data_IF_319505188202
#
_entry.id   IF_319505188202
#
_cell.length_a   1.000
_cell.length_b   1.000
_cell.length_c   1.000
_cell.angle_alpha   90.00
_cell.angle_beta   90.00
_cell.angle_gamma   90.00
#
_symmetry.space_group_name_H-M   'P 1'
#
loop_
_entity.id
_entity.type
_entity.pdbx_description
1 polymer ?
#
# COMPACT_ATOMS: atom_id res chain seq x y z
N UNK A 1 28.91 -9.72 32.09
CA UNK A 1 27.58 -8.34 32.01
C UNK A 1 27.34 -7.78 30.71
N UNK A 2 28.43 -7.10 30.56
CA UNK A 2 28.97 -5.97 29.41
C UNK A 2 27.85 -6.53 27.76
N UNK A 3 28.18 -7.94 27.77
CA UNK A 3 27.82 -8.62 26.09
C UNK A 3 26.17 -8.21 26.15
N UNK A 4 25.44 -8.95 27.40
CA UNK A 4 23.86 -9.08 27.43
C UNK A 4 23.24 -7.59 27.07
N UNK A 5 24.10 -6.26 27.54
CA UNK A 5 23.38 -5.12 27.43
C UNK A 5 23.36 -4.67 26.59
N UNK A 6 25.24 -5.13 25.62
CA UNK A 6 25.46 -4.85 23.99
C UNK A 6 24.23 -5.33 22.84
N UNK A 7 23.99 -6.72 23.40
CA UNK A 7 23.03 -7.17 22.63
C UNK A 7 21.72 -6.98 22.70
N UNK A 8 21.33 -6.52 23.78
CA UNK A 8 20.13 -6.08 24.45
C UNK A 8 19.41 -4.28 23.42
N UNK A 9 20.59 -3.61 23.29
CA UNK A 9 20.47 -2.53 22.93
C UNK A 9 20.47 -2.11 21.33
N UNK A 10 21.19 -3.47 20.84
CA UNK A 10 21.50 -4.14 18.90
C UNK A 10 20.53 -4.62 18.67
N UNK A 11 19.71 -5.07 19.68
CA UNK A 11 18.05 -5.70 19.59
C UNK A 11 17.32 -4.93 19.47
N UNK A 12 17.36 -3.48 20.31
CA UNK A 12 16.17 -2.41 20.25
C UNK A 12 16.35 -1.58 19.21
N UNK A 13 17.62 -1.29 18.27
CA UNK A 13 18.11 -0.32 17.25
C UNK A 13 17.80 -1.21 16.09
N UNK A 14 17.64 -2.22 16.14
CA UNK A 14 17.21 -3.27 15.07
C UNK A 14 15.51 -3.06 14.86
N UNK A 15 15.24 -3.67 16.23
CA UNK A 15 13.26 -3.00 16.45
C UNK A 15 12.76 -1.99 16.76
N UNK A 16 13.12 -1.00 16.84
CA UNK A 16 13.00 0.52 16.55
C UNK A 16 13.50 1.34 15.24
N UNK A 17 14.56 0.82 14.97
CA UNK A 17 15.43 1.58 13.79
C UNK A 17 14.77 1.13 12.19
N UNK A 18 14.78 -0.24 12.18
CA UNK A 18 14.33 -0.98 10.91
C UNK A 18 12.89 -0.35 10.64
N UNK A 19 11.73 -0.29 11.62
CA UNK A 19 10.57 -0.27 11.56
C UNK A 19 10.49 1.37 11.17
N UNK A 20 10.94 2.41 11.49
CA UNK A 20 11.13 3.99 11.17
C UNK A 20 12.05 4.17 10.09
N UNK A 21 13.10 2.83 9.06
CA UNK A 21 13.10 3.20 8.40
C UNK A 21 12.10 2.58 7.02
N UNK A 22 11.60 1.58 7.85
CA UNK A 22 10.46 1.14 6.78
C UNK A 22 9.04 2.08 6.66
N UNK A 23 8.79 2.79 7.47
CA UNK A 23 8.01 4.22 7.17
C UNK A 23 8.68 5.10 6.53
N UNK A 24 9.80 5.71 7.17
CA UNK A 24 10.43 6.45 5.80
C UNK A 24 10.06 6.12 4.48
N UNK A 25 10.69 5.08 3.76
CA UNK A 25 10.31 4.42 2.86
C UNK A 25 9.23 4.71 2.55
N UNK A 26 7.91 4.08 3.05
CA UNK A 26 6.36 3.63 2.66
C UNK A 26 6.21 5.20 1.83
N UNK A 27 6.67 6.00 3.31
CA UNK A 27 6.28 7.63 3.14
C UNK A 27 6.95 8.15 2.11
N UNK A 28 8.07 7.98 1.33
CA UNK A 28 8.62 8.53 0.65
C UNK A 28 8.17 8.06 -0.65
N UNK A 29 8.26 6.66 -0.93
CA UNK A 29 7.24 5.91 -2.08
C UNK A 29 6.21 6.36 -2.90
N UNK A 30 5.28 5.99 -1.03
CA UNK A 30 4.18 6.33 -1.40
C UNK A 30 3.77 7.96 -1.77
N UNK A 31 4.36 8.63 -1.34
CA UNK A 31 4.15 10.06 -1.43
C UNK A 31 4.15 10.01 -2.96
N UNK A 32 5.52 10.21 -3.41
CA UNK A 32 6.26 10.48 -4.92
C UNK A 32 4.99 10.18 -5.83
N UNK A 33 4.33 8.79 -5.34
CA UNK A 33 3.13 8.08 -6.45
C UNK A 33 1.95 8.96 -6.88
N UNK A 34 1.75 9.67 -5.67
CA UNK A 34 0.51 10.54 -5.88
C UNK A 34 0.77 11.81 -6.98
N UNK A 35 2.63 12.28 -6.76
CA UNK A 35 3.19 13.32 -7.98
C UNK A 35 3.55 12.51 -8.86
N UNK A 36 3.88 11.63 -9.25
CA UNK A 36 3.65 10.80 -10.34
C UNK A 36 2.83 10.58 -11.13
N UNK A 37 1.92 10.45 -10.21
CA UNK A 37 0.24 9.65 -11.17
C UNK A 37 -0.27 10.94 -11.95
N UNK A 38 -0.03 12.26 -11.04
CA UNK A 38 -0.72 13.49 -11.11
C UNK A 38 -0.25 14.03 -12.73
N UNK A 39 1.45 14.14 -12.87
CA UNK A 39 1.94 14.04 -14.42
C UNK A 39 1.45 13.18 -15.02
N UNK A 40 1.76 11.67 -15.01
CA UNK A 40 1.35 10.98 -15.83
C UNK A 40 0.04 11.33 -16.25
N UNK A 41 -1.09 11.29 -15.55
CA UNK A 41 -2.94 11.36 -16.07
C UNK A 41 -2.64 12.84 -17.28
N UNK A 42 -1.40 13.49 -17.15
CA UNK A 42 -1.29 14.26 -18.09
C UNK A 42 -1.61 13.77 -19.29
N UNK A 43 -1.00 12.70 -19.64
CA UNK A 43 -0.60 12.54 -21.07
C UNK A 43 -1.31 11.19 -21.19
N UNK A 44 -2.13 10.10 -20.66
CA UNK A 44 -2.50 9.23 -20.70
C UNK A 44 -4.42 9.43 -19.65
N UNK A 45 -4.87 8.63 -19.88
CA UNK A 45 -6.21 8.21 -18.66
C UNK A 45 -5.73 7.64 -17.52
N UNK A 46 -6.47 8.19 -16.62
CA UNK A 46 -5.73 7.72 -15.21
C UNK A 46 -6.02 6.03 -15.00
N UNK A 47 -7.47 6.03 -15.48
CA UNK A 47 -7.59 4.26 -15.46
C UNK A 47 -6.72 3.39 -16.09
N UNK A 48 -5.90 4.12 -17.23
CA UNK A 48 -5.36 3.60 -17.72
C UNK A 48 -3.49 3.46 -17.64
N UNK A 49 -3.27 4.69 -16.91
CA UNK A 49 -2.24 4.97 -16.01
C UNK A 49 -1.98 3.36 -14.83
N UNK A 50 -3.27 3.87 -14.42
CA UNK A 50 -3.06 2.90 -13.14
C UNK A 50 -3.04 1.36 -13.82
N UNK A 51 -3.44 0.68 -14.88
CA UNK A 51 -3.75 -0.28 -15.21
C UNK A 51 -2.74 -1.08 -16.01
N UNK A 52 -1.64 0.09 -16.11
CA UNK A 52 0.40 -0.47 -16.87
C UNK A 52 0.49 -0.86 -16.10
N UNK A 53 0.62 0.22 -14.43
CA UNK A 53 1.27 0.20 -13.14
C UNK A 53 1.28 -1.11 -12.83
N UNK A 54 -0.09 -1.55 -12.29
CA UNK A 54 -0.26 -2.75 -11.50
C UNK A 54 -0.29 -4.15 -12.87
N UNK A 55 -0.35 -3.98 -13.77
CA UNK A 55 0.18 -5.07 -14.77
C UNK A 55 1.19 -5.47 -14.38
N UNK A 56 2.46 -4.33 -14.45
CA UNK A 56 3.82 -4.45 -14.29
C UNK A 56 4.22 -5.34 -13.01
N UNK A 57 3.66 -4.46 -12.44
CA UNK A 57 3.87 -4.89 -10.42
C UNK A 57 3.23 -6.00 -10.90
N UNK A 58 2.27 -6.73 -11.14
CA UNK A 58 1.98 -7.96 -10.69
C UNK A 58 2.61 -8.92 -11.82
N UNK A 59 3.20 -8.72 -12.86
CA UNK A 59 3.70 -9.65 -13.63
C UNK A 59 5.02 -9.82 -13.18
N UNK A 60 5.85 -8.46 -12.46
CA UNK A 60 6.77 -8.69 -11.77
C UNK A 60 6.85 -9.74 -10.16
N UNK A 61 5.90 -9.64 -9.70
CA UNK A 61 5.22 -10.61 -8.07
C UNK A 61 5.27 -11.67 -9.15
N UNK A 62 4.30 -12.25 -10.03
CA UNK A 62 4.65 -13.52 -10.70
C UNK A 62 5.59 -14.35 -10.57
N UNK A 63 6.47 -13.13 -12.23
CA UNK A 63 7.97 -13.85 -12.16
C UNK A 63 9.35 -13.95 -10.68
N UNK A 64 9.05 -13.19 -9.30
CA UNK A 64 9.67 -13.51 -8.22
C UNK A 64 8.93 -14.73 -7.88
N UNK A 65 7.53 -14.60 -7.95
CA UNK A 65 7.09 -16.26 -7.53
C UNK A 65 7.52 -17.74 -7.67
N UNK A 66 7.63 -17.26 -9.24
CA UNK A 66 7.93 -18.41 -10.01
C UNK A 66 9.84 -18.81 -9.33
N UNK A 67 10.51 -17.75 -9.57
CA UNK A 67 11.47 -18.65 -9.25
C UNK A 67 11.73 -18.80 -7.73
N UNK A 68 11.31 -17.81 -7.10
CA UNK A 68 10.92 -18.54 -5.21
C UNK A 68 10.64 -19.77 -4.79
N UNK A 69 9.71 -20.30 -6.42
CA UNK A 69 8.93 -22.15 -5.92
C UNK A 69 8.13 -21.55 -5.01
N UNK A 70 7.20 -21.07 -4.82
CA UNK A 70 6.23 -20.66 -3.79
C UNK A 70 5.62 -21.28 -4.20
N UNK A 71 4.15 -21.77 -2.96
CA UNK A 71 3.16 -22.71 -3.42
C UNK A 71 2.07 -21.50 -4.27
N UNK A 72 1.58 -22.17 -5.36
CA UNK A 72 -0.21 -21.53 -5.90
C UNK A 72 -0.98 -20.94 -4.61
N UNK A 73 -1.54 -20.12 -4.93
CA UNK A 73 -2.96 -19.94 -4.21
C UNK A 73 -3.53 -21.34 -4.23
N UNK A 74 -4.31 -21.83 -3.40
CA UNK A 74 -4.81 -22.53 -3.40
C UNK A 74 -6.75 -22.45 -3.14
N UNK A 75 -8.05 -22.98 -4.15
CA UNK A 75 -9.56 -23.04 -3.85
C UNK A 75 -9.43 -21.64 -3.31
N UNK A 76 -9.83 -21.43 -2.07
CA UNK A 76 -10.67 -20.24 -1.26
C UNK A 76 -9.83 -19.11 -1.35
N UNK A 77 -8.61 -19.57 -1.41
CA UNK A 77 -7.36 -18.56 -1.98
C UNK A 77 -7.91 -17.35 -2.74
N UNK A 78 -7.94 -17.76 -3.92
CA UNK A 78 -8.44 -17.05 -5.31
C UNK A 78 -9.17 -16.22 -5.03
N UNK A 79 -10.16 -16.61 -4.05
CA UNK A 79 -11.64 -15.36 -3.82
C UNK A 79 -11.17 -14.45 -3.60
N UNK A 80 -10.06 -14.70 -2.35
CA UNK A 80 -9.94 -13.36 -1.48
C UNK A 80 -9.06 -12.65 -2.28
N UNK A 81 -8.00 -12.99 -3.27
CA UNK A 81 -7.35 -12.53 -4.13
C UNK A 81 -7.80 -11.40 -5.12
N UNK A 82 -8.91 -12.18 -5.45
CA UNK A 82 -9.62 -11.54 -6.59
C UNK A 82 -10.74 -10.56 -6.12
N UNK A 83 -11.18 -10.75 -4.78
CA UNK A 83 -11.75 -9.66 -3.92
C UNK A 83 -11.33 -8.30 -3.52
N UNK A 84 -9.72 -8.80 -3.21
CA UNK A 84 -8.67 -7.49 -2.99
C UNK A 84 -8.36 -7.04 -4.34
N UNK A 85 -8.19 -7.67 -5.35
CA UNK A 85 -7.55 -7.02 -6.17
C UNK A 85 -8.93 -6.29 -7.26
N UNK A 86 -10.06 -6.27 -7.11
CA UNK A 86 -10.93 -5.45 -7.84
C UNK A 86 -11.09 -4.48 -6.82
N UNK A 87 -11.49 -4.38 -5.32
CA UNK A 87 -11.48 -3.94 -4.43
C UNK A 87 -10.78 -3.05 -3.91
N UNK A 88 -9.19 -3.39 -4.02
CA UNK A 88 -7.37 -2.32 -3.84
C UNK A 88 -7.52 -2.11 -4.81
N UNK A 89 -7.05 -2.73 -6.06
CA UNK A 89 -6.64 -2.35 -6.85
C UNK A 89 -7.22 -1.64 -8.12
N UNK A 90 -8.45 -2.23 -7.60
CA UNK A 90 -9.26 -1.58 -9.48
C UNK A 90 -10.41 -0.24 -9.28
N UNK A 91 -11.01 -0.84 -7.46
CA UNK A 91 -11.78 0.82 -7.31
C UNK A 91 -10.81 1.08 -6.44
N UNK A 92 -10.36 0.92 -5.53
CA UNK A 92 -9.31 2.17 -4.78
C UNK A 92 -8.13 2.99 -5.46
N UNK A 93 -7.71 2.35 -6.03
CA UNK A 93 -5.83 2.80 -6.19
C UNK A 93 -6.48 3.21 -8.01
N UNK A 94 -7.64 2.57 -8.94
CA UNK A 94 -7.63 3.18 -9.94
C UNK A 94 -8.40 4.33 -10.11
N UNK A 95 -10.00 4.66 -9.24
CA UNK A 95 -10.39 5.71 -9.03
C UNK A 95 -9.62 6.47 -8.54
N UNK A 96 -8.85 6.32 -7.77
CA UNK A 96 -8.07 7.52 -6.88
C UNK A 96 -7.08 7.93 -7.84
N UNK A 97 -6.42 7.24 -8.95
CA UNK A 97 -5.56 7.64 -9.92
C UNK A 97 -6.81 8.70 -10.95
N UNK A 98 -7.58 7.96 -11.14
CA UNK A 98 -8.65 8.95 -11.64
C UNK A 98 -9.12 10.51 -11.63
N UNK A 99 -9.25 9.93 -10.12
CA UNK A 99 -9.54 10.94 -9.47
C UNK A 99 -7.97 12.52 -9.28
N UNK A 100 -7.35 11.89 -9.53
CA UNK A 100 -6.28 12.84 -9.21
C UNK A 100 -6.01 13.53 -10.20
N UNK A 101 -6.76 13.06 -11.52
CA UNK A 101 -7.10 14.09 -12.69
C UNK A 101 -7.53 15.57 -12.40
N UNK A 102 -8.33 15.65 -11.57
CA UNK A 102 -9.24 16.60 -11.71
C UNK A 102 -9.08 17.68 -10.39
N UNK A 103 -8.55 16.59 -8.84
CA UNK A 103 -8.35 17.69 -7.96
C UNK A 103 -6.71 17.29 -7.46
N UNK A 104 -5.75 18.45 -6.78
CA UNK A 104 -4.18 18.39 -6.59
C UNK A 104 -3.95 17.04 -5.81
N UNK A 105 -2.61 16.46 -6.06
CA UNK A 105 -1.99 15.40 -5.69
C UNK A 105 -2.20 15.30 -4.08
N UNK A 106 -2.11 16.95 -3.37
CA UNK A 106 -1.97 16.91 -1.97
C UNK A 106 -3.70 17.22 -1.59
N UNK A 107 -4.16 17.18 -2.34
CA UNK A 107 -5.78 17.16 -1.84
C UNK A 107 -6.02 15.90 -1.84
N UNK A 108 -5.71 14.87 -2.90
CA UNK A 108 -5.48 13.46 -2.94
C UNK A 108 -4.73 12.99 -2.03
N UNK A 109 -3.70 13.58 -1.31
CA UNK A 109 -3.02 12.62 -0.26
C UNK A 109 -3.74 12.63 1.05
N UNK A 110 -4.20 14.18 1.22
CA UNK A 110 -4.95 14.50 2.53
C UNK A 110 -5.84 13.44 2.32
N UNK A 111 -7.43 13.23 1.48
CA UNK A 111 -8.47 12.46 1.54
C UNK A 111 -8.22 10.84 1.62
N UNK A 112 -6.68 10.75 1.41
CA UNK A 112 -6.41 9.19 1.37
C UNK A 112 -5.98 9.33 3.00
N UNK A 113 -5.39 10.25 3.95
CA UNK A 113 -5.48 10.03 4.71
C UNK A 113 -6.33 9.86 5.97
N UNK A 114 -7.49 10.43 5.18
CA UNK A 114 -8.60 10.43 6.19
C UNK A 114 -9.17 8.53 6.29
N UNK A 115 -8.10 7.83 5.75
CA UNK A 115 -8.60 5.76 6.03
C UNK A 115 -8.89 5.61 7.54
N UNK A 116 -7.84 6.17 8.27
CA UNK A 116 -8.14 5.64 10.11
C UNK A 116 -9.45 6.61 10.16
N UNK A 117 -9.70 7.49 10.09
CA UNK A 117 -10.94 7.59 10.34
C UNK A 117 -12.42 6.83 9.99
N UNK A 118 -12.36 6.76 8.60
CA UNK A 118 -13.22 5.32 8.12
C UNK A 118 -13.03 4.26 8.89
N UNK A 119 -12.44 3.69 9.34
CA UNK A 119 -12.04 2.31 10.12
C UNK A 119 -12.58 2.95 11.84
N UNK A 120 -12.09 3.99 12.16
CA UNK A 120 -12.51 3.94 13.69
C UNK A 120 -14.16 4.19 13.41
N UNK A 121 -14.71 5.01 12.66
CA UNK A 121 -16.53 5.08 12.29
C UNK A 121 -16.90 3.28 12.34
N UNK A 122 -16.24 2.59 11.56
CA UNK A 122 -16.64 1.51 11.23
C UNK A 122 -16.86 0.52 12.73
N UNK A 123 -15.15 0.47 13.28
CA UNK A 123 -14.91 -0.03 14.12
C UNK A 123 -16.04 0.17 15.05
N UNK A 124 -16.61 1.80 15.55
CA UNK A 124 -17.22 1.97 16.48
C UNK A 124 -19.12 1.88 16.73
N UNK A 125 -19.22 1.85 14.93
CA UNK A 125 -20.73 0.88 14.50
C UNK A 125 -20.38 -0.46 14.85
N UNK A 126 -19.61 -1.15 14.67
CA UNK A 126 -18.98 -2.74 15.18
C UNK A 126 -19.43 -3.14 16.33
N UNK A 127 -18.96 -2.24 17.78
CA UNK A 127 -19.37 -1.77 18.72
C UNK A 127 -18.58 -2.41 19.56
N UNK A 128 -16.78 -2.15 18.69
CA UNK A 128 -15.48 -2.58 18.82
C UNK A 128 -14.75 -1.15 19.92
N UNK A 129 -14.44 -1.63 20.86
CA UNK A 129 -13.98 -0.56 21.87
C UNK A 129 -12.79 -0.03 21.39
N UNK A 130 -12.85 0.99 20.76
CA UNK A 130 -11.41 1.89 20.59
C UNK A 130 -10.74 1.93 21.65
N UNK A 131 -9.38 1.05 21.80
CA UNK A 131 -8.45 1.22 22.75
C UNK A 131 -7.20 2.32 22.14
#
# INVERSE_FOLDING_TARGET
>A
MITKFKTAVSTRINAVGLPILALIWVGFFWGTTWIASKEGVRYIPGIQMAAIRQFIAGLLYILIFMFTKVAWPKGKQWRTIVILAILNFTLSNGLSTAGVKYISSGLGAIIAAIFPIWIVLISFFRGERIA
#
